data_IF_407681738994
#
_entry.id   IF_407681738994
#
_cell.length_a   1.000
_cell.length_b   1.000
_cell.length_c   1.000
_cell.angle_alpha   90.00
_cell.angle_beta   90.00
_cell.angle_gamma   90.00
#
_symmetry.space_group_name_H-M   'P 1'
#
loop_
_entity.id
_entity.type
_entity.pdbx_description
1 polymer ?
#
# COMPACT_ATOMS: atom_id res chain seq x y z
N UNK A 1 11.98 -0.81 -1.02
CA UNK A 1 12.59 -1.67 -2.39
C UNK A 1 13.47 -1.09 -3.69
N UNK A 2 14.12 -1.57 -3.80
CA UNK A 2 15.10 -0.98 -5.13
C UNK A 2 15.42 -2.20 -6.03
N UNK A 3 14.69 -1.66 -7.26
CA UNK A 3 14.81 -2.90 -8.47
C UNK A 3 15.65 -1.77 -9.64
N UNK A 4 16.88 -2.10 -10.43
CA UNK A 4 17.75 -1.55 -11.57
C UNK A 4 18.11 -0.16 -11.27
N UNK A 5 17.80 -0.19 -9.90
CA UNK A 5 18.23 1.49 -9.48
C UNK A 5 17.11 2.34 -9.85
N UNK A 6 16.04 2.10 -9.97
CA UNK A 6 14.74 2.73 -9.50
C UNK A 6 14.01 2.16 -7.53
N UNK A 7 13.81 3.32 -6.80
CA UNK A 7 13.68 3.26 -5.93
C UNK A 7 12.19 2.84 -5.51
N UNK A 8 11.39 2.31 -5.11
CA UNK A 8 9.87 1.65 -4.97
C UNK A 8 9.71 2.27 -3.42
N UNK A 9 9.03 2.77 -2.71
CA UNK A 9 8.17 2.92 -1.87
C UNK A 9 6.99 2.66 -1.81
N UNK A 10 5.99 1.69 -0.68
CA UNK A 10 5.06 1.64 -0.40
C UNK A 10 4.61 1.92 0.54
N UNK A 11 3.76 3.01 0.58
CA UNK A 11 3.04 3.50 2.39
C UNK A 11 1.77 3.74 2.74
N UNK A 12 1.19 3.66 3.33
CA UNK A 12 -0.08 3.73 3.99
C UNK A 12 -0.49 5.42 2.95
N UNK A 13 -1.63 5.43 2.81
CA UNK A 13 -1.57 7.04 2.23
C UNK A 13 -3.21 7.25 2.97
N UNK A 14 -3.93 6.50 3.32
CA UNK A 14 -5.13 6.76 3.85
C UNK A 14 -5.57 5.90 4.46
N UNK A 15 -6.85 5.64 5.51
CA UNK A 15 -7.57 4.45 5.89
C UNK A 15 -7.56 3.22 5.35
N UNK A 16 -8.12 3.41 3.62
CA UNK A 16 -8.56 2.82 2.84
C UNK A 16 -7.49 2.59 1.44
N UNK A 17 -6.47 3.08 1.64
CA UNK A 17 -5.38 3.21 0.81
C UNK A 17 -3.87 3.31 0.79
N UNK A 18 -3.29 2.68 0.16
CA UNK A 18 -1.79 2.53 0.29
C UNK A 18 -1.46 3.29 -1.20
N UNK A 19 -0.09 3.78 -0.99
CA UNK A 19 0.97 4.77 -2.24
C UNK A 19 1.98 4.40 -2.64
N UNK A 20 1.87 3.55 -3.75
CA UNK A 20 3.21 3.54 -4.41
C UNK A 20 3.91 4.49 -5.33
N UNK A 21 4.78 4.61 -4.49
CA UNK A 21 6.03 5.55 -5.18
C UNK A 21 7.50 5.12 -5.88
N UNK A 22 7.55 5.79 -7.00
CA UNK A 22 8.65 5.67 -7.87
C UNK A 22 9.50 6.50 -7.81
N UNK A 23 10.80 6.62 -7.32
CA UNK A 23 11.50 7.48 -7.19
C UNK A 23 11.07 9.22 -6.23
N UNK A 24 10.27 8.72 -5.57
CA UNK A 24 9.30 10.03 -4.48
C UNK A 24 7.90 10.45 -5.26
N UNK A 25 8.14 9.91 -6.95
CA UNK A 25 7.08 10.17 -7.67
C UNK A 25 5.61 9.01 -7.48
N UNK A 26 3.97 9.84 -7.15
CA UNK A 26 3.28 8.82 -6.69
C UNK A 26 2.84 8.37 -8.49
N UNK A 27 2.53 6.92 -8.35
CA UNK A 27 2.28 6.42 -9.32
C UNK A 27 1.16 5.42 -8.94
N UNK A 28 0.88 4.92 -8.19
CA UNK A 28 -0.27 4.32 -7.85
C UNK A 28 -0.99 4.29 -6.38
N UNK A 29 -2.52 4.10 -6.20
CA UNK A 29 -3.04 4.02 -5.10
C UNK A 29 -3.76 2.68 -4.76
N UNK A 30 -3.84 1.48 -4.17
CA UNK A 30 -4.18 0.17 -3.94
C UNK A 30 -4.62 0.51 -2.90
N UNK A 31 -6.24 0.10 -2.67
CA UNK A 31 -7.22 -0.57 -2.02
C UNK A 31 -7.71 -1.37 -1.76
N UNK A 32 -8.30 -1.90 -0.63
CA UNK A 32 -9.52 -2.97 -0.62
C UNK A 32 -10.12 -2.74 0.10
N UNK A 33 -11.52 -2.51 0.03
CA UNK A 33 -12.60 -2.12 0.58
C UNK A 33 -13.28 -3.09 1.66
N UNK A 34 -14.04 -2.64 2.78
CA UNK A 34 -14.29 -3.64 4.04
C UNK A 34 -15.18 -5.33 2.84
N UNK A 35 -15.99 -5.19 1.38
CA UNK A 35 -16.14 -6.06 0.91
C UNK A 35 -15.63 -6.89 0.22
N UNK A 36 -14.00 -6.52 0.11
CA UNK A 36 -12.96 -7.44 -0.51
C UNK A 36 -12.92 -6.90 -1.69
N UNK A 37 -13.41 -5.77 -2.21
CA UNK A 37 -13.35 -5.27 -3.70
C UNK A 37 -11.57 -4.30 -3.71
N UNK A 38 -10.95 -5.41 -4.07
CA UNK A 38 -9.68 -4.36 -4.28
C UNK A 38 -9.40 -3.03 -5.62
N UNK A 39 -9.10 -2.14 -5.09
CA UNK A 39 -9.20 -1.27 -6.17
C UNK A 39 -7.77 -0.51 -6.65
N UNK A 40 -6.73 0.07 -7.91
CA UNK A 40 -6.16 0.19 -7.89
C UNK A 40 -6.43 1.68 -8.67
N UNK A 41 -5.88 2.55 -8.42
CA UNK A 41 -5.81 4.41 -9.20
C UNK A 41 -4.51 4.27 -9.34
N UNK A 42 -4.25 4.31 -10.34
CA UNK A 42 -2.96 4.81 -11.54
C UNK A 42 -2.93 6.29 -12.17
N UNK A 43 -1.84 7.43 -11.04
CA UNK A 43 -2.08 8.37 -11.27
C UNK A 43 -0.79 8.37 -12.24
N UNK A 44 0.00 7.92 -12.69
CA UNK A 44 1.11 7.92 -13.90
C UNK A 44 0.50 7.86 -15.11
N UNK A 45 1.46 8.58 -15.84
CA UNK A 45 0.67 9.00 -17.52
C UNK A 45 1.53 7.60 -18.04
N UNK A 46 0.21 7.70 -19.30
CA UNK A 46 0.58 6.29 -20.03
C UNK A 46 2.03 6.03 -20.64
N UNK A 47 2.28 6.83 -20.80
CA UNK A 47 4.13 7.57 -21.06
C UNK A 47 4.68 7.27 -20.25
N UNK A 48 4.60 7.30 -18.81
CA UNK A 48 5.78 7.21 -18.09
C UNK A 48 5.47 5.56 -16.99
N UNK A 49 4.24 5.13 -17.32
CA UNK A 49 3.98 3.70 -16.85
C UNK A 49 4.73 2.65 -17.40
N UNK A 50 5.48 1.91 -16.50
CA UNK A 50 6.38 1.13 -17.17
C UNK A 50 5.52 -0.28 -16.48
N UNK A 51 5.69 -1.54 -17.34
CA UNK A 51 5.39 -3.05 -16.15
C UNK A 51 5.48 -3.46 -15.51
N UNK A 52 6.95 -2.95 -14.79
CA UNK A 52 7.16 -3.49 -13.44
C UNK A 52 6.57 -2.79 -12.31
N UNK A 53 6.10 -1.29 -12.22
CA UNK A 53 5.10 -0.95 -11.62
C UNK A 53 4.24 -1.36 -11.46
N UNK A 54 3.47 -2.06 -12.32
CA UNK A 54 2.37 -3.07 -11.99
C UNK A 54 2.55 -4.04 -11.42
N UNK A 55 3.69 -4.90 -11.87
CA UNK A 55 4.07 -6.16 -11.17
C UNK A 55 4.34 -6.06 -9.83
N UNK A 56 5.14 -4.78 -9.29
CA UNK A 56 5.59 -4.68 -7.87
C UNK A 56 4.34 -3.99 -7.42
N UNK A 57 3.60 -3.18 -7.97
CA UNK A 57 2.51 -3.10 -6.84
C UNK A 57 1.50 -3.87 -6.69
N UNK A 58 1.40 -5.01 -7.47
CA UNK A 58 0.26 -6.43 -7.41
C UNK A 58 1.06 -7.08 -6.27
N UNK A 59 2.21 -7.22 -6.36
CA UNK A 59 3.07 -7.95 -5.29
C UNK A 59 3.38 -7.66 -4.17
N UNK A 60 3.27 -6.11 -3.59
CA UNK A 60 3.28 -5.52 -2.59
C UNK A 60 1.64 -5.58 -2.07
N UNK A 61 0.89 -5.73 -2.96
CA UNK A 61 -0.41 -5.34 -2.49
C UNK A 61 -1.12 -6.46 -1.73
N UNK A 62 -0.53 -7.62 -2.68
CA UNK A 62 -0.98 -9.09 -1.93
C UNK A 62 -0.02 -9.28 -0.85
N UNK A 63 1.47 -8.91 -1.05
CA UNK A 63 2.39 -9.64 0.45
C UNK A 63 2.27 -8.43 1.74
N UNK A 64 1.44 -7.30 1.70
CA UNK A 64 0.70 -6.60 2.76
C UNK A 64 -0.58 -6.47 2.88
N UNK A 65 -1.37 -7.37 1.58
CA UNK A 65 -2.67 -7.42 2.03
C UNK A 65 -3.44 -6.02 1.98
N UNK A 66 -3.03 -5.07 1.74
CA UNK A 66 -3.67 -3.59 1.43
C UNK A 66 -4.95 -4.04 1.44
N UNK A 67 -5.37 -2.47 2.84
CA UNK A 67 -6.80 -2.81 3.90
C UNK A 67 -5.83 -2.79 5.05
N UNK A 68 -4.80 -2.74 5.63
CA UNK A 68 -3.84 -2.95 6.67
C UNK A 68 -3.79 -2.10 7.80
N UNK A 69 -4.92 -1.44 8.04
CA UNK A 69 -5.25 -0.38 9.13
C UNK A 69 -5.76 -1.74 10.42
N UNK A 70 -6.85 -2.56 9.95
CA UNK A 70 -7.18 -3.75 10.65
C UNK A 70 -5.93 -3.95 11.32
N UNK A 71 -5.09 -4.74 11.12
CA UNK A 71 -3.85 -5.09 12.00
C UNK A 71 -3.06 -4.11 12.51
N UNK A 72 -2.86 -2.74 12.12
CA UNK A 72 -2.32 -1.20 12.82
C UNK A 72 -3.07 -0.81 13.92
N UNK A 73 -4.16 -0.61 13.64
CA UNK A 73 -5.20 -0.40 14.62
C UNK A 73 -5.19 -1.08 15.86
N UNK A 74 -5.34 -2.69 15.51
CA UNK A 74 -5.01 -3.47 16.58
C UNK A 74 -3.83 -3.82 17.18
N UNK A 75 -2.89 -3.35 16.71
CA UNK A 75 -1.26 -3.61 17.12
C UNK A 75 -1.20 -2.05 18.49
N UNK A 76 -1.50 -0.69 17.90
CA UNK A 76 -1.86 0.60 18.57
C UNK A 76 -2.56 0.51 19.58
N UNK A 77 -3.92 0.14 19.29
CA UNK A 77 -4.76 -0.02 20.24
C UNK A 77 -4.81 -1.06 21.20
N UNK A 78 -3.95 -1.92 21.00
CA UNK A 78 -3.78 -3.32 21.52
C UNK A 78 -3.24 -3.14 23.40
N UNK A 79 -2.63 -2.31 23.51
CA UNK A 79 -2.01 -1.47 24.96
C UNK A 79 -2.56 -1.09 25.69
N UNK A 80 -4.26 -0.40 25.18
CA UNK A 80 -4.85 0.11 26.09
C UNK A 80 -5.92 -0.78 26.98
N UNK A 81 -5.72 -1.84 26.52
CA UNK A 81 -7.00 -2.90 27.23
C UNK A 81 -6.18 -4.42 28.23
N UNK A 82 -5.06 -4.13 28.46
CA UNK A 82 -4.58 -4.68 30.15
C UNK A 82 -5.13 -4.39 30.81
N UNK A 83 -6.21 -5.48 31.47
CA UNK A 83 -6.80 -5.06 33.58
C UNK A 83 -5.20 -5.13 34.18
N UNK A 84 -5.16 -4.32 34.73
CA UNK A 84 -4.43 -4.11 35.54
C UNK A 84 -4.81 -5.38 36.75
N UNK A 85 -3.80 -5.83 37.55
CA UNK A 85 -3.83 -6.64 38.71
C UNK A 85 -4.84 -6.21 40.25
#
# INVERSE_FOLDING_TARGET
MTLAGTHYRFTPDSDDYTLLKRDGAKIASFGLDTAGKFTVFWQARREDSRPADAAIGYALSTAFRTGALGIFTVLLNGSENVPRP
#
